data_IF_641396154363
#
_entry.id   IF_641396154363
#
_cell.length_a   1.000
_cell.length_b   1.000
_cell.length_c   1.000
_cell.angle_alpha   90.00
_cell.angle_beta   90.00
_cell.angle_gamma   90.00
#
_symmetry.space_group_name_H-M   'P 1'
#
loop_
_entity.id
_entity.type
_entity.pdbx_description
1 polymer ?
#
# COMPACT_ATOMS: atom_id res chain seq x y z
N UNK A 1 -14.49 23.71 -15.42
CA UNK A 1 -14.79 22.69 -15.76
C UNK A 1 -14.16 21.29 -14.79
N UNK A 2 -15.00 20.67 -14.36
CA UNK A 2 -13.99 19.58 -13.39
C UNK A 2 -12.99 18.67 -13.88
N UNK A 3 -13.33 18.48 -14.95
CA UNK A 3 -12.05 17.40 -15.85
C UNK A 3 -10.67 18.48 -15.80
N UNK A 4 -10.46 19.63 -15.98
CA UNK A 4 -9.54 20.54 -16.10
C UNK A 4 -8.69 21.02 -14.58
N UNK A 5 -9.97 20.36 -13.66
CA UNK A 5 -9.41 20.97 -12.31
C UNK A 5 -8.02 20.73 -12.02
N UNK A 6 -7.22 21.22 -10.95
CA UNK A 6 -5.94 20.61 -10.50
C UNK A 6 -6.18 19.44 -9.94
N UNK A 7 -5.01 18.69 -9.69
CA UNK A 7 -5.31 17.25 -8.75
C UNK A 7 -5.19 17.83 -7.23
N UNK A 8 -4.37 18.81 -7.00
CA UNK A 8 -4.34 19.73 -5.45
C UNK A 8 -5.51 19.93 -5.20
N UNK A 9 -6.76 20.36 -5.72
CA UNK A 9 -7.65 20.53 -5.46
C UNK A 9 -8.69 19.56 -4.93
N UNK A 10 -8.20 18.35 -5.05
CA UNK A 10 -8.59 17.24 -4.55
C UNK A 10 -7.93 16.39 -3.80
N UNK A 11 -6.63 16.52 -3.60
CA UNK A 11 -5.55 15.49 -2.92
C UNK A 11 -6.28 16.15 -1.37
N UNK A 12 -5.64 14.90 -0.83
CA UNK A 12 -5.53 14.85 0.79
C UNK A 12 -3.61 14.96 0.81
N UNK A 13 -3.72 16.55 1.58
CA UNK A 13 -2.07 17.21 1.97
C UNK A 13 -1.65 16.59 3.50
N UNK A 14 -2.68 15.81 4.42
CA UNK A 14 -2.10 15.29 5.47
C UNK A 14 -1.84 13.62 4.89
N UNK A 15 -1.06 13.02 4.60
CA UNK A 15 -0.73 11.90 4.23
C UNK A 15 -0.14 11.24 5.35
N UNK A 16 -0.65 10.16 5.85
CA UNK A 16 0.23 9.10 6.49
C UNK A 16 1.16 7.96 5.92
N UNK A 17 2.53 8.62 6.14
CA UNK A 17 3.75 7.75 5.05
C UNK A 17 4.22 7.06 5.92
N UNK A 18 5.03 6.26 5.63
CA UNK A 18 5.67 4.57 5.78
C UNK A 18 7.33 5.18 5.36
N UNK A 19 8.30 4.29 6.28
CA UNK A 19 9.98 4.28 5.52
C UNK A 19 9.69 2.64 4.99
N UNK A 20 11.12 2.92 4.10
CA UNK A 20 11.61 1.43 3.79
C UNK A 20 11.81 0.85 4.71
N UNK A 21 12.69 1.32 5.69
CA UNK A 21 12.73 0.58 6.84
C UNK A 21 12.18 -0.32 7.91
N UNK A 22 10.61 0.62 7.66
CA UNK A 22 10.06 0.20 8.98
C UNK A 22 9.34 -1.70 8.59
N UNK A 23 9.35 -1.91 9.36
CA UNK A 23 9.15 -3.55 9.58
C UNK A 23 7.54 -3.43 9.17
N UNK A 24 7.01 -4.59 8.47
CA UNK A 24 5.69 -4.82 7.81
C UNK A 24 4.85 -4.81 8.97
N UNK A 25 5.00 -5.63 10.30
CA UNK A 25 4.03 -5.70 11.67
C UNK A 25 3.57 -3.79 11.44
N UNK A 26 4.81 -2.68 12.03
CA UNK A 26 4.46 -1.82 12.23
C UNK A 26 3.38 -1.05 11.01
N UNK A 27 3.77 -1.97 9.78
CA UNK A 27 3.21 -0.86 8.47
C UNK A 27 1.78 -1.24 8.82
N UNK A 28 1.40 -2.23 8.76
CA UNK A 28 0.38 -3.24 8.81
C UNK A 28 -1.05 -2.26 10.41
N UNK A 29 0.14 -2.09 11.45
CA UNK A 29 -0.54 -1.67 12.49
C UNK A 29 -0.86 0.00 12.32
N UNK A 30 -0.17 0.60 11.89
CA UNK A 30 -0.79 1.92 11.16
C UNK A 30 -1.93 2.15 9.39
N UNK A 31 -1.59 1.09 8.87
CA UNK A 31 -3.08 1.06 8.31
C UNK A 31 -3.84 1.32 8.85
N UNK A 32 -4.38 -0.08 9.99
CA UNK A 32 -5.20 -0.96 10.32
C UNK A 32 -5.64 0.76 11.21
N UNK A 33 -4.84 1.37 11.89
CA UNK A 33 -5.50 2.51 13.19
C UNK A 33 -6.18 3.02 12.70
N UNK A 34 -5.41 3.70 11.59
CA UNK A 34 -6.25 4.94 10.54
C UNK A 34 -7.28 4.55 9.38
N UNK A 35 -7.34 3.43 9.29
CA UNK A 35 -8.51 2.80 8.24
C UNK A 35 -8.39 3.08 6.82
N UNK A 36 -6.85 2.98 6.34
CA UNK A 36 -6.30 3.71 5.20
C UNK A 36 -5.59 2.48 4.76
N UNK A 37 -5.91 2.26 3.33
CA UNK A 37 -5.98 1.25 2.32
C UNK A 37 -4.40 0.86 1.39
N UNK A 38 -4.04 2.30 1.86
CA UNK A 38 -2.51 2.70 0.93
C UNK A 38 -1.72 3.74 1.77
N UNK A 39 -0.29 3.11 1.54
CA UNK A 39 0.39 4.66 1.91
C UNK A 39 2.02 4.81 1.59
N UNK A 40 1.72 6.35 1.08
CA UNK A 40 3.51 6.53 0.18
C UNK A 40 4.49 5.86 1.31
N UNK A 41 5.52 5.25 0.30
CA UNK A 41 6.59 5.11 1.04
C UNK A 41 7.44 5.80 0.99
N UNK A 42 8.27 6.40 1.73
CA UNK A 42 8.90 7.76 1.51
C UNK A 42 10.96 7.62 1.77
N UNK A 43 11.95 8.60 1.69
CA UNK A 43 12.83 8.13 2.23
C UNK A 43 13.39 9.44 3.51
N UNK A 44 13.99 9.57 3.70
CA UNK A 44 14.71 10.45 4.46
C UNK A 44 14.64 12.22 3.57
N UNK A 45 14.59 11.75 2.85
CA UNK A 45 14.56 13.30 2.24
C UNK A 45 13.09 13.31 1.51
N UNK A 46 12.16 13.08 2.27
CA UNK A 46 10.69 13.24 1.62
C UNK A 46 10.13 12.94 0.45
N UNK A 47 11.37 11.97 -0.42
CA UNK A 47 11.26 11.50 -1.93
C UNK A 47 10.28 10.10 -2.08
N UNK A 48 9.70 9.87 -2.54
CA UNK A 48 8.11 8.41 -2.72
C UNK A 48 9.66 7.55 -3.09
N UNK A 49 9.40 6.59 -2.62
CA UNK A 49 10.20 5.40 -2.93
C UNK A 49 9.20 4.68 -3.55
N UNK A 50 8.25 4.57 -3.32
CA UNK A 50 7.48 3.27 -3.20
C UNK A 50 5.49 3.59 -2.62
N UNK A 51 4.76 2.51 -3.09
CA UNK A 51 3.46 2.59 -2.39
C UNK A 51 3.27 1.03 -1.50
N UNK A 52 2.71 1.69 -0.26
CA UNK A 52 2.34 0.43 -0.05
C UNK A 52 0.73 -0.54 0.54
N UNK A 53 0.55 -1.30 -0.27
CA UNK A 53 -1.42 -1.10 -0.24
C UNK A 53 -1.95 -2.08 0.69
N UNK A 54 -2.98 -2.48 1.45
CA UNK A 54 -3.58 -3.19 2.11
C UNK A 54 -3.40 -4.57 1.53
N UNK A 55 -3.46 -5.10 0.43
CA UNK A 55 -3.38 -6.03 -0.32
C UNK A 55 -1.89 -7.05 -0.89
N UNK A 56 -1.07 -5.32 -0.50
CA UNK A 56 0.55 -6.12 -0.64
C UNK A 56 0.23 -6.73 0.86
N UNK A 57 -0.14 -6.55 1.96
CA UNK A 57 0.11 -7.00 3.34
C UNK A 57 -0.57 -8.34 3.21
N UNK A 58 -1.52 -8.80 2.41
CA UNK A 58 -2.57 -9.93 2.89
C UNK A 58 -1.28 -10.57 1.61
N UNK A 59 -1.15 -10.41 0.52
CA UNK A 59 -0.51 -11.07 0.11
C UNK A 59 0.70 -11.92 0.39
N UNK A 60 1.57 -10.98 1.45
CA UNK A 60 2.61 -11.54 1.89
C UNK A 60 2.43 -12.09 3.43
N UNK A 61 1.09 -12.14 3.71
CA UNK A 61 0.75 -13.20 4.83
C UNK A 61 0.56 -14.39 4.36
N UNK A 62 -0.32 -14.29 2.98
CA UNK A 62 -0.66 -15.34 2.31
C UNK A 62 0.50 -16.25 1.74
N UNK A 63 1.37 -15.61 1.75
CA UNK A 63 2.89 -16.83 1.58
C UNK A 63 3.38 -17.28 2.78
N UNK A 64 2.88 -17.38 3.47
CA UNK A 64 3.04 -17.93 4.90
C UNK A 64 3.03 -19.31 4.73
N UNK A 65 3.27 -20.46 5.05
CA UNK A 65 2.68 -21.87 4.29
C UNK A 65 3.12 -22.47 6.18
N UNK A 66 1.14 -22.71 6.40
CA UNK A 66 0.64 -22.92 7.67
C UNK A 66 0.84 -24.68 7.48
N UNK A 67 1.84 -25.34 8.55
CA UNK A 67 1.78 -27.00 8.62
C UNK A 67 0.84 -27.38 8.54
N UNK A 68 0.81 -28.28 7.26
CA UNK A 68 -0.73 -29.58 7.85
C UNK A 68 -0.17 -30.29 8.59
N UNK A 69 -1.29 -30.08 9.62
CA UNK A 69 -1.36 -30.75 11.14
C UNK A 69 -2.06 -32.52 11.03
N UNK A 70 -1.00 -33.52 10.93
CA UNK A 70 -1.42 -35.25 10.67
C UNK A 70 -1.89 -35.86 12.20
N UNK A 71 -3.34 -36.17 11.67
CA UNK A 71 -3.68 -36.53 12.96
C UNK A 71 -3.38 -38.01 12.88
N UNK A 72 -2.95 -38.36 14.01
CA UNK A 72 -2.40 -40.18 14.25
C UNK A 72 -3.02 -40.57 15.47
N UNK A 73 -3.70 -41.23 15.35
CA UNK A 73 -4.69 -41.82 16.75
C UNK A 73 -5.60 -40.91 17.37
N UNK A 74 -5.49 -40.27 17.02
CA UNK A 74 -6.76 -38.89 17.88
C UNK A 74 -5.77 -37.75 18.41
N UNK A 75 -4.69 -38.33 17.88
CA UNK A 75 -4.00 -36.74 18.14
C UNK A 75 -3.09 -35.83 17.02
N UNK A 76 -3.24 -34.74 17.18
CA UNK A 76 -2.68 -34.07 16.00
C UNK A 76 -0.99 -33.49 15.86
N UNK A 77 -0.49 -34.04 14.86
CA UNK A 77 1.06 -33.65 14.92
C UNK A 77 1.42 -32.66 13.99
N UNK A 78 2.67 -31.80 14.14
CA UNK A 78 3.10 -30.94 12.73
C UNK A 78 4.61 -31.42 12.60
N UNK A 79 4.79 -32.06 11.48
CA UNK A 79 5.68 -32.79 10.96
C UNK A 79 7.28 -31.87 11.51
N UNK A 80 8.27 -32.18 11.76
CA UNK A 80 9.41 -31.17 12.24
C UNK A 80 9.64 -30.06 10.61
N UNK A 81 9.57 -30.59 9.82
CA UNK A 81 10.22 -30.02 8.63
C UNK A 81 9.18 -29.01 8.00
N UNK A 82 7.90 -29.40 8.42
CA UNK A 82 6.78 -28.53 8.39
C UNK A 82 6.66 -27.45 8.91
N UNK A 83 7.53 -27.71 10.45
CA UNK A 83 7.44 -26.48 11.30
C UNK A 83 8.47 -25.65 11.09
N UNK A 84 9.45 -26.58 10.71
CA UNK A 84 10.69 -25.20 10.35
C UNK A 84 10.52 -24.18 9.46
N UNK A 85 9.87 -25.01 8.43
CA UNK A 85 9.45 -23.96 6.93
C UNK A 85 8.15 -22.92 7.77
N UNK A 86 7.25 -23.04 7.96
CA UNK A 86 6.60 -22.36 8.86
C UNK A 86 6.92 -21.47 10.19
N UNK A 87 8.00 -21.54 10.75
CA UNK A 87 8.74 -20.74 11.24
C UNK A 87 9.85 -19.67 10.46
N UNK A 88 10.56 -20.58 9.56
CA UNK A 88 11.17 -19.33 8.37
C UNK A 88 10.15 -18.57 7.72
N UNK A 89 9.22 -18.43 7.08
CA UNK A 89 8.51 -18.24 7.22
C UNK A 89 7.48 -17.06 7.44
N UNK A 90 7.36 -17.53 9.19
CA UNK A 90 6.97 -16.02 10.16
C UNK A 90 8.02 -15.60 9.99
N UNK A 91 9.22 -15.89 10.22
CA UNK A 91 10.52 -14.88 10.39
C UNK A 91 10.81 -13.91 8.93
N UNK A 92 10.18 -14.78 8.22
CA UNK A 92 10.58 -13.87 7.29
C UNK A 92 9.51 -12.51 6.68
N UNK A 93 8.10 -13.07 7.13
CA UNK A 93 7.26 -12.59 7.37
C UNK A 93 7.51 -11.09 8.47
N UNK A 94 8.00 -11.73 9.74
CA UNK A 94 7.58 -10.56 10.72
C UNK A 94 9.09 -10.03 10.60
N UNK A 95 10.26 -10.10 9.61
CA UNK A 95 11.60 -9.92 9.64
C UNK A 95 11.44 -8.67 8.14
N UNK A 96 10.34 -9.19 7.82
CA UNK A 96 10.09 -8.36 6.02
C UNK A 96 10.25 -6.70 6.37
N UNK A 97 10.69 -5.81 5.43
CA UNK A 97 10.53 -4.58 5.88
C UNK A 97 9.62 -4.11 4.79
N UNK A 98 8.98 -3.09 4.58
CA UNK A 98 8.37 -2.08 3.62
C UNK A 98 9.25 -2.29 2.31
N UNK A 99 10.08 -1.87 2.10
CA UNK A 99 10.89 -2.39 1.51
C UNK A 99 10.84 -3.12 0.37
N UNK A 100 10.41 -4.62 1.04
CA UNK A 100 10.68 -5.76 0.95
C UNK A 100 9.27 -6.50 -0.12
N UNK A 101 8.33 -5.70 0.31
CA UNK A 101 7.09 -5.93 -0.37
C UNK A 101 6.05 -4.53 -0.89
N UNK A 102 6.68 -3.33 -1.02
CA UNK A 102 5.97 -2.30 -1.45
C UNK A 102 6.31 -2.24 -3.27
N UNK A 103 5.06 -1.54 -3.56
CA UNK A 103 5.07 -1.30 -4.99
C UNK A 103 6.25 -0.47 -5.46
N UNK A 104 7.42 -0.37 -6.13
CA UNK A 104 8.38 0.47 -6.21
C UNK A 104 8.12 1.44 -7.51
N UNK A 105 7.64 0.88 -8.58
CA UNK A 105 7.11 1.21 -9.67
C UNK A 105 5.94 1.92 -10.10
N UNK A 106 5.46 2.65 -8.97
CA UNK A 106 4.17 3.06 -8.94
C UNK A 106 3.67 4.29 -9.66
N UNK A 107 2.57 4.36 -9.99
CA UNK A 107 2.83 6.14 -10.74
C UNK A 107 2.19 6.88 -10.09
N UNK A 108 2.39 7.99 -10.38
CA UNK A 108 2.30 8.92 -9.84
C UNK A 108 1.38 10.29 -10.50
N UNK A 109 0.89 11.54 -10.28
CA UNK A 109 0.85 12.28 -10.70
C UNK A 109 1.41 13.31 -10.02
N UNK A 110 1.21 14.52 -10.86
CA UNK A 110 2.32 16.60 -10.30
C UNK A 110 0.71 16.62 -9.73
N UNK A 111 0.84 17.98 -8.92
CA UNK A 111 -0.17 18.86 -8.24
C UNK A 111 -0.96 19.70 -9.04
N UNK A 112 -0.82 19.92 -10.26
CA UNK A 112 -0.88 20.77 -11.37
C UNK A 112 -1.27 20.03 -12.66
N UNK A 113 -1.65 18.59 -12.42
CA UNK A 113 -2.55 17.64 -13.02
C UNK A 113 -4.01 17.37 -13.20
N UNK A 114 -4.33 17.74 -14.35
CA UNK A 114 -6.20 17.91 -14.37
C UNK A 114 -6.76 16.21 -13.78
N UNK A 115 -7.36 16.38 -13.13
CA UNK A 115 -8.40 15.37 -12.57
C UNK A 115 -8.77 14.37 -14.00
N UNK A 116 -8.80 14.42 -15.05
CA UNK A 116 -8.99 13.93 -16.53
C UNK A 116 -7.66 13.04 -16.37
N UNK A 117 -6.57 13.22 -16.46
CA UNK A 117 -5.34 12.83 -16.31
C UNK A 117 -4.87 12.02 -15.70
N UNK A 118 -5.47 11.97 -14.21
CA UNK A 118 -5.55 11.43 -12.97
C UNK A 118 -6.70 10.14 -13.46
N UNK A 119 -7.90 10.67 -13.85
CA UNK A 119 -8.67 9.06 -13.92
C UNK A 119 -8.44 8.84 -14.92
N UNK A 120 -7.71 8.73 -15.73
CA UNK A 120 -7.06 8.04 -16.84
C UNK A 120 -5.97 6.93 -16.80
N UNK A 121 -5.10 7.85 -16.03
CA UNK A 121 -4.29 7.09 -14.85
C UNK A 121 -4.60 5.56 -14.21
N UNK A 122 -5.61 6.15 -13.43
CA UNK A 122 -6.49 5.36 -12.63
C UNK A 122 -6.82 3.81 -13.13
N UNK A 123 -7.66 4.50 -14.38
CA UNK A 123 -8.39 3.61 -15.57
C UNK A 123 -7.05 2.73 -16.18
N UNK A 124 -6.34 2.97 -16.55
CA UNK A 124 -5.30 2.16 -17.57
C UNK A 124 -4.61 1.64 -16.70
N UNK A 125 -4.10 2.20 -15.54
CA UNK A 125 -3.09 1.30 -14.43
C UNK A 125 -3.83 0.06 -13.90
N UNK A 126 -4.88 0.56 -13.56
CA UNK A 126 -5.57 -0.21 -12.54
C UNK A 126 -5.47 -0.05 -11.15
N UNK A 127 -5.57 1.20 -10.77
CA UNK A 127 -4.93 1.83 -9.26
C UNK A 127 -6.17 2.60 -8.53
N UNK A 128 -6.28 2.42 -7.47
CA UNK A 128 -7.46 2.82 -6.57
C UNK A 128 -6.91 4.26 -5.64
N UNK A 129 -5.38 4.27 -5.27
CA UNK A 129 -4.94 4.77 -4.85
C UNK A 129 -3.42 6.27 -5.75
N UNK A 130 -3.22 7.14 -5.49
CA UNK A 130 -2.44 7.42 -6.53
C UNK A 130 -1.38 8.84 -5.70
N UNK A 131 -0.44 8.67 -5.45
CA UNK A 131 0.30 9.66 -4.87
C UNK A 131 0.56 11.12 -5.76
N UNK A 132 0.64 12.27 -5.24
CA UNK A 132 1.25 13.35 -5.56
C UNK A 132 2.27 14.04 -5.50
N UNK A 133 3.23 14.23 -6.61
CA UNK A 133 4.27 14.04 -6.52
C UNK A 133 4.59 15.75 -6.76
N UNK A 134 5.49 16.39 -6.42
CA UNK A 134 6.13 17.59 -6.72
C UNK A 134 7.69 18.05 -6.58
N UNK A 135 8.44 18.10 -7.56
CA UNK A 135 9.92 17.80 -7.71
C UNK A 135 10.42 16.83 -7.25
N UNK A 136 9.60 16.25 -7.67
CA UNK A 136 10.46 14.35 -6.64
C UNK A 136 10.20 14.67 -5.48
N UNK A 137 9.23 15.19 -4.63
CA UNK A 137 8.50 15.15 -3.22
C UNK A 137 7.28 14.88 -3.23
N UNK A 138 6.80 13.82 -2.00
CA UNK A 138 5.36 13.33 -2.03
C UNK A 138 4.48 14.66 -0.79
N UNK A 139 3.80 15.34 -1.84
CA UNK A 139 3.00 16.49 -1.27
C UNK A 139 1.05 16.08 -1.23
N UNK A 140 0.89 15.02 -1.81
CA UNK A 140 -0.34 14.40 -1.30
C UNK A 140 -0.51 13.49 -1.92
N UNK A 141 -1.70 12.62 -1.73
CA UNK A 141 -2.81 11.37 -2.50
C UNK A 141 -4.04 11.61 -2.65
N UNK A 142 -4.50 10.57 -3.62
CA UNK A 142 -5.81 10.79 -4.07
C UNK A 142 -6.11 9.39 -4.05
N UNK A 143 -7.51 9.31 -3.46
CA UNK A 143 -8.06 8.20 -4.06
C UNK A 143 -8.92 7.84 -4.65
N UNK A 144 -9.64 6.71 -5.26
CA UNK A 144 -10.50 6.94 -6.71
C UNK A 144 -11.96 7.76 -5.60
N UNK A 145 -12.15 7.58 -4.44
CA UNK A 145 -12.99 7.68 -3.72
C UNK A 145 -13.24 9.25 -3.29
N UNK A 146 -12.16 9.80 -3.43
CA UNK A 146 -11.87 11.13 -3.53
C UNK A 146 -11.99 12.03 -4.91
N UNK A 147 -12.46 11.13 -5.86
CA UNK A 147 -12.23 11.70 -6.97
C UNK A 147 -14.11 11.38 -7.11
N UNK A 148 -14.60 10.79 -6.91
CA UNK A 148 -15.90 10.12 -7.14
C UNK A 148 -16.30 11.32 -6.20
N UNK A 149 -16.40 11.63 -4.97
CA UNK A 149 -16.80 12.65 -3.99
C UNK A 149 -16.52 13.96 -4.92
N UNK A 150 -16.01 14.15 -5.00
CA UNK A 150 -15.71 15.83 -6.01
C UNK A 150 -16.55 15.72 -7.14
N UNK A 151 -17.09 15.10 -8.00
CA UNK A 151 -17.35 14.58 -9.32
C UNK A 151 -18.87 14.84 -8.60
N UNK A 152 -19.53 13.88 -7.70
CA UNK A 152 -20.57 14.42 -7.25
C UNK A 152 -21.33 15.74 -6.36
N UNK A 153 -20.24 16.02 -5.81
CA UNK A 153 -20.47 17.61 -5.40
C UNK A 153 -20.01 18.57 -5.98
N UNK A 154 -19.79 18.58 -7.83
CA UNK A 154 -19.75 18.95 -8.98
C UNK A 154 -20.85 19.36 -9.78
N UNK A 155 -21.44 17.99 -9.76
CA UNK A 155 -22.92 18.07 -10.36
C UNK A 155 -24.10 18.70 -9.44
#
# INVERSE_FOLDING_TARGET
MPASTPVRDVMSSNVVTLRPDQSVADAADLLAADSIGAAPVVDAQGSIVGLLRDEDLILSEANVHVPTAITFLGADFVLPSALHKFEDDLKKAAGSTVADVMEADYPSVGPDDSLEQLATLMHDRDVTHVPVVDNGKLVGIVARGDLVRFLAATT
#
